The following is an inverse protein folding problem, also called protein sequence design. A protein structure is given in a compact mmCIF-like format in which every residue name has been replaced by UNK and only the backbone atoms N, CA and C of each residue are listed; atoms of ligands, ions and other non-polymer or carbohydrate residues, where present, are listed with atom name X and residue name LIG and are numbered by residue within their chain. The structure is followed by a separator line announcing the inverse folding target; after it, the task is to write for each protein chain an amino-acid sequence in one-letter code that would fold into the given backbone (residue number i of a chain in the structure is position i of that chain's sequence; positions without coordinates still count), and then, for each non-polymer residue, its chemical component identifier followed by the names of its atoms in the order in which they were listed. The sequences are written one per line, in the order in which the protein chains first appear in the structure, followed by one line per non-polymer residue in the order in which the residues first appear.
data_IF_584463771741
#
_entry.id   IF_584463771741
#
_cell.length_a   1.000
_cell.length_b   1.000
_cell.length_c   1.000
_cell.angle_alpha   90.00
_cell.angle_beta   90.00
_cell.angle_gamma   90.00
#
_symmetry.space_group_name_H-M   'P 1'
#
loop_
_entity.id
_entity.type
_entity.pdbx_description
1 polymer ?
#
# COMPACT_ATOMS: atom_id res chain seq x y z
N UNK A 1 -9.51 -9.95 -26.80
CA UNK A 1 -9.51 -9.25 -25.12
C UNK A 1 -7.78 -9.22 -25.52
N UNK A 2 -7.80 -7.98 -25.54
CA UNK A 2 -6.27 -7.49 -25.49
C UNK A 2 -5.49 -7.68 -23.69
N UNK A 3 -4.80 -8.47 -23.38
CA UNK A 3 -3.81 -8.82 -22.62
C UNK A 3 -3.09 -6.97 -22.10
N UNK A 4 -2.98 -6.87 -21.19
CA UNK A 4 -1.98 -5.66 -20.41
C UNK A 4 -0.84 -5.77 -21.15
N UNK A 5 0.13 -5.18 -21.49
CA UNK A 5 1.20 -5.05 -22.13
C UNK A 5 2.18 -3.69 -22.11
N UNK A 6 2.72 -3.52 -20.91
CA UNK A 6 4.07 -2.57 -20.43
C UNK A 6 4.27 -1.84 -21.52
N UNK A 7 4.36 -0.74 -22.13
CA UNK A 7 4.94 -0.18 -23.35
C UNK A 7 6.25 -0.11 -23.38
N UNK A 8 7.09 0.31 -22.23
CA UNK A 8 8.47 0.38 -21.96
C UNK A 8 8.87 -0.61 -21.95
N UNK A 9 10.14 -0.11 -21.46
CA UNK A 9 11.68 -1.97 -21.82
C UNK A 9 11.05 -2.39 -20.40
N UNK A 10 11.16 -3.49 -20.11
CA UNK A 10 11.26 -3.98 -18.75
C UNK A 10 11.66 -5.43 -18.77
N UNK A 11 12.00 -6.07 -17.61
CA UNK A 11 12.24 -7.44 -17.86
C UNK A 11 10.77 -8.27 -17.89
N UNK A 12 11.03 -8.94 -18.92
CA UNK A 12 10.23 -10.28 -18.80
C UNK A 12 10.02 -11.54 -17.75
N UNK A 13 8.73 -10.95 -16.87
CA UNK A 13 8.82 -12.31 -16.29
C UNK A 13 7.48 -13.52 -16.22
N UNK A 14 7.87 -14.57 -15.85
CA UNK A 14 6.95 -15.92 -15.62
C UNK A 14 6.45 -16.30 -14.57
N UNK A 15 5.92 -17.45 -14.76
CA UNK A 15 5.57 -18.23 -13.56
C UNK A 15 6.40 -19.12 -12.93
N UNK A 16 7.93 -19.46 -13.42
CA UNK A 16 8.91 -20.08 -13.20
C UNK A 16 9.51 -19.34 -12.14
N UNK A 17 9.51 -18.07 -12.69
CA UNK A 17 10.00 -16.62 -11.60
C UNK A 17 9.57 -16.44 -10.32
N UNK A 18 8.00 -16.51 -10.21
CA UNK A 18 6.91 -16.97 -9.11
C UNK A 18 7.56 -17.83 -7.90
N UNK A 19 7.63 -19.18 -8.87
CA UNK A 19 8.02 -20.38 -8.25
C UNK A 19 9.30 -20.51 -7.31
N UNK A 20 10.39 -19.62 -8.20
CA UNK A 20 12.16 -19.24 -7.85
C UNK A 20 11.93 -18.58 -6.52
N UNK A 21 11.30 -17.19 -6.79
CA UNK A 21 10.81 -16.52 -5.46
C UNK A 21 10.20 -17.04 -4.18
N UNK A 22 9.51 -17.82 -4.36
CA UNK A 22 8.79 -18.60 -3.65
C UNK A 22 9.54 -19.50 -3.23
N UNK A 23 10.16 -19.91 -3.41
CA UNK A 23 11.37 -21.32 -2.97
C UNK A 23 12.65 -20.54 -2.38
N UNK A 24 13.01 -18.79 -2.71
CA UNK A 24 14.12 -18.61 -2.04
C UNK A 24 15.18 -18.18 -3.54
N UNK A 25 15.09 -19.19 -4.12
CA UNK A 25 16.08 -19.32 -5.20
C UNK A 25 16.64 -18.33 -5.91
N UNK A 26 17.03 -17.08 -5.25
CA UNK A 26 17.77 -16.18 -5.78
C UNK A 26 18.04 -15.02 -4.74
N UNK A 27 18.55 -13.93 -5.50
CA UNK A 27 18.52 -12.43 -4.62
C UNK A 27 17.29 -12.28 -3.65
N UNK A 28 18.23 -12.24 -2.01
CA UNK A 28 16.88 -12.25 -0.96
C UNK A 28 17.17 -10.86 -0.83
N UNK A 29 16.01 -9.96 -1.14
CA UNK A 29 16.33 -8.88 -0.11
C UNK A 29 16.61 -8.53 1.39
N UNK A 30 17.56 -7.67 1.78
CA UNK A 30 18.05 -7.31 2.82
C UNK A 30 17.14 -6.38 3.41
N UNK A 31 17.21 -6.57 4.60
CA UNK A 31 16.64 -5.57 5.48
C UNK A 31 17.20 -4.27 5.74
N UNK A 32 16.35 -3.43 4.94
CA UNK A 32 17.35 -1.66 5.46
C UNK A 32 17.88 -1.41 7.29
N UNK A 33 16.68 -2.32 7.61
CA UNK A 33 17.15 -1.89 9.22
C UNK A 33 17.39 -3.53 9.66
N UNK A 34 17.96 -4.13 9.82
CA UNK A 34 18.40 -5.39 10.57
C UNK A 34 17.78 -5.69 11.56
N UNK A 35 17.58 -5.34 12.64
CA UNK A 35 17.05 -4.70 14.01
C UNK A 35 15.50 -4.63 14.14
N UNK A 36 15.07 -3.97 12.62
CA UNK A 36 13.44 -3.67 12.61
C UNK A 36 12.44 -5.17 13.07
N UNK A 37 11.48 -5.04 13.95
CA UNK A 37 11.16 -6.14 14.23
C UNK A 37 9.93 -6.40 13.18
N UNK A 38 9.92 -7.49 12.52
CA UNK A 38 8.96 -7.96 11.19
C UNK A 38 7.45 -8.45 12.11
N UNK A 39 6.83 -7.31 12.92
CA UNK A 39 5.67 -7.31 13.26
C UNK A 39 4.85 -6.48 12.61
N UNK A 40 3.93 -6.11 12.03
CA UNK A 40 3.11 -5.10 11.46
C UNK A 40 2.77 -3.71 12.39
N UNK A 41 3.03 -2.51 11.00
CA UNK A 41 3.09 -0.93 12.29
C UNK A 41 1.75 -1.36 12.94
N UNK A 42 1.95 -0.86 14.37
CA UNK A 42 0.41 -0.68 15.17
C UNK A 42 -0.59 0.01 14.01
N UNK A 43 -1.36 -0.05 14.19
CA UNK A 43 -3.12 1.31 13.53
C UNK A 43 -3.25 1.90 14.73
N UNK A 44 -3.02 3.47 13.92
CA UNK A 44 -3.30 4.07 14.64
C UNK A 44 -4.76 4.84 13.76
N UNK A 45 -6.01 4.87 14.43
CA UNK A 45 -7.03 5.22 13.97
C UNK A 45 -7.25 6.47 13.55
N UNK A 46 -8.08 6.83 12.14
CA UNK A 46 -8.27 7.88 11.98
C UNK A 46 -9.72 8.67 12.02
N UNK A 47 -9.89 9.47 12.60
CA UNK A 47 -11.46 9.88 12.49
C UNK A 47 -11.72 11.09 11.36
N UNK A 48 -12.73 10.91 11.12
CA UNK A 48 -13.19 11.60 9.74
C UNK A 48 -12.84 13.20 10.08
N UNK A 49 -12.94 13.62 11.56
CA UNK A 49 -13.23 15.38 11.85
C UNK A 49 -11.48 15.38 11.71
N UNK A 50 -10.65 14.64 12.44
CA UNK A 50 -9.36 14.99 12.06
C UNK A 50 -8.81 15.26 10.75
N UNK A 51 -8.97 14.67 9.15
CA UNK A 51 -9.11 14.94 8.33
C UNK A 51 -9.92 15.54 7.29
N UNK A 52 -11.00 16.25 8.14
CA UNK A 52 -12.05 16.96 7.38
C UNK A 52 -11.70 17.67 6.32
N UNK A 53 -10.73 18.48 6.77
CA UNK A 53 -10.19 19.74 6.47
C UNK A 53 -8.89 19.52 5.66
N UNK A 54 -8.06 20.32 4.89
CA UNK A 54 -6.38 20.18 4.79
C UNK A 54 -5.88 21.55 5.75
N UNK A 55 -4.92 21.17 6.07
CA UNK A 55 -4.19 21.92 7.04
C UNK A 55 -4.20 23.53 6.87
N UNK A 56 -4.51 24.54 7.37
CA UNK A 56 -4.26 26.00 7.23
C UNK A 56 -2.73 26.38 6.45
N UNK A 57 -1.35 25.63 7.08
CA UNK A 57 -0.49 26.16 5.96
C UNK A 57 0.23 24.68 6.51
N UNK A 58 1.51 24.37 5.48
CA UNK A 58 2.19 23.30 5.18
C UNK A 58 0.99 21.98 4.46
N UNK A 59 1.78 20.79 4.64
CA UNK A 59 1.58 19.37 3.95
C UNK A 59 1.37 18.51 5.30
N UNK A 60 -0.17 17.59 5.10
CA UNK A 60 -0.44 16.35 6.07
C UNK A 60 -0.11 15.56 5.26
N UNK A 61 0.72 14.50 5.71
CA UNK A 61 0.65 13.43 5.32
C UNK A 61 0.25 12.10 6.12
N UNK A 62 -0.65 11.25 5.55
CA UNK A 62 -1.32 10.48 6.24
C UNK A 62 -1.05 8.91 5.36
N UNK A 63 -0.58 8.43 6.41
CA UNK A 63 -0.35 7.08 5.62
C UNK A 63 -1.33 6.18 6.06
N UNK A 64 -2.37 5.22 4.97
CA UNK A 64 -3.05 4.56 5.20
C UNK A 64 -3.12 3.00 5.06
N UNK A 65 -1.66 2.14 4.99
CA UNK A 65 -1.29 1.29 5.16
C UNK A 65 -0.82 0.98 3.34
N UNK A 66 0.17 0.11 3.07
CA UNK A 66 0.93 -0.07 1.93
C UNK A 66 1.22 1.01 0.93
N UNK A 67 0.99 1.08 -0.20
CA UNK A 67 1.47 2.30 -0.36
C UNK A 67 0.39 3.74 -1.19
N UNK A 68 -0.79 3.77 -0.16
CA UNK A 68 -2.08 4.17 0.14
C UNK A 68 -1.69 5.86 0.96
N UNK A 69 -1.53 6.33 0.51
CA UNK A 69 -2.02 7.83 1.12
C UNK A 69 -2.66 8.93 0.83
N UNK A 70 -2.68 9.38 1.97
CA UNK A 70 -3.92 10.79 1.84
C UNK A 70 -2.89 12.33 2.19
N UNK A 71 -2.55 12.64 1.29
CA UNK A 71 -2.14 14.32 1.14
C UNK A 71 -2.78 15.34 1.47
N UNK A 72 -2.62 16.16 2.71
CA UNK A 72 -3.71 17.38 2.52
C UNK A 72 -2.90 18.31 2.50
N UNK A 73 -3.28 19.65 1.97
CA UNK A 73 -2.24 20.71 2.00
C UNK A 73 -2.95 22.14 0.51
N UNK A 74 -2.49 23.14 0.66
CA UNK A 74 -3.24 24.10 -0.30
C UNK A 74 -4.49 24.23 -0.72
N UNK A 75 -5.41 23.60 0.32
CA UNK A 75 -6.41 23.39 0.20
C UNK A 75 -6.72 22.52 -0.60
N UNK A 76 -6.57 20.99 -0.74
CA UNK A 76 -6.98 20.08 -1.50
C UNK A 76 -6.65 18.73 -0.79
N UNK A 77 -7.56 18.10 -1.44
CA UNK A 77 -6.93 16.67 -0.50
C UNK A 77 -6.62 15.33 -1.72
N UNK A 78 -5.38 14.91 -1.73
CA UNK A 78 -5.07 14.02 -2.44
C UNK A 78 -4.98 12.52 -2.48
N UNK A 79 -5.70 11.77 -2.56
CA UNK A 79 -5.45 9.98 -2.57
C UNK A 79 -4.74 9.46 -3.61
N UNK A 80 -3.30 8.31 -3.07
CA UNK A 80 -2.54 8.23 -3.91
C UNK A 80 -2.46 6.98 -3.64
N UNK A 81 -2.53 5.75 -4.60
CA UNK A 81 -2.80 4.32 -4.79
C UNK A 81 -4.02 3.72 -3.74
N UNK A 82 -5.06 4.19 -3.66
CA UNK A 82 -5.81 3.96 -2.65
C UNK A 82 -6.31 2.09 -2.62
N UNK A 83 -6.03 1.45 -1.94
CA UNK A 83 -6.47 -0.16 -1.27
C UNK A 83 -7.07 -0.13 -0.06
N UNK A 84 -8.06 -0.22 -0.36
CA UNK A 84 -9.28 -0.15 1.14
C UNK A 84 -9.66 -1.67 0.96
N UNK A 85 -9.62 -2.64 0.04
CA UNK A 85 -9.82 -3.84 -0.02
C UNK A 85 -8.48 -5.28 0.96
N UNK A 86 -9.37 -6.20 1.38
CA UNK A 86 -8.98 -6.90 2.16
C UNK A 86 -7.36 -7.61 1.73
N UNK A 87 -7.42 -7.74 0.30
CA UNK A 87 -6.37 -8.18 -0.72
C UNK A 87 -6.04 -7.16 -1.70
N UNK A 88 -4.29 -7.55 -1.92
CA UNK A 88 -3.81 -6.46 -3.04
C UNK A 88 -3.27 -7.17 -3.83
N UNK A 89 -4.34 -8.42 -4.32
CA UNK A 89 -4.19 -9.68 -5.28
C UNK A 89 -5.41 -9.72 -5.76
N UNK A 90 -5.84 -10.37 -6.96
CA UNK A 90 -6.32 -10.45 -7.65
C UNK A 90 -6.97 -11.69 -7.28
N UNK A 91 -6.56 -13.17 -6.57
CA UNK A 91 -7.12 -14.09 -5.69
C UNK A 91 -7.05 -13.51 -4.31
N UNK A 92 -8.15 -14.20 -3.62
CA UNK A 92 -8.29 -14.25 -1.80
C UNK A 92 -8.03 -14.98 -1.34
N UNK A 93 -6.46 -15.05 -1.34
CA UNK A 93 -5.76 -16.50 -0.84
C UNK A 93 -5.43 -15.81 0.89
N UNK A 94 -5.55 -16.36 1.67
CA UNK A 94 -5.92 -15.76 3.36
C UNK A 94 -3.91 -15.70 3.37
N UNK A 95 -3.32 -16.19 2.94
CA UNK A 95 -1.55 -15.61 3.03
C UNK A 95 -1.08 -14.04 2.44
N UNK A 96 -2.54 -13.20 1.24
CA UNK A 96 -2.13 -12.21 0.69
C UNK A 96 -3.16 -11.44 1.14
N UNK A 97 -3.97 -11.50 2.52
CA UNK A 97 -4.93 -10.73 3.29
C UNK A 97 -3.77 -10.00 3.99
N UNK A 98 -4.72 -8.40 3.67
CA UNK A 98 -3.86 -7.72 4.66
C UNK A 98 -3.70 -7.70 5.77
N UNK A 99 -2.45 -7.54 6.64
CA UNK A 99 -1.83 -7.94 8.09
C UNK A 99 -2.91 -7.03 8.93
N UNK A 100 -2.76 -5.55 8.87
CA UNK A 100 -3.32 -4.37 9.23
C UNK A 100 -4.57 -4.13 8.32
N UNK A 101 -5.97 -3.77 9.05
CA UNK A 101 -6.49 -2.98 8.87
C UNK A 101 -6.66 -1.39 8.44
N UNK A 102 -7.34 -0.85 7.40
CA UNK A 102 -6.84 0.11 7.53
C UNK A 102 -7.29 1.77 7.88
N UNK A 103 -6.33 2.74 8.61
CA UNK A 103 -6.85 3.23 9.61
C UNK A 103 -8.02 3.64 9.64
N UNK A 104 -9.04 4.35 8.65
CA UNK A 104 -10.74 4.15 8.67
C UNK A 104 -11.26 3.94 6.99
N UNK A 105 -12.45 3.98 7.18
CA UNK A 105 -13.38 3.90 5.78
C UNK A 105 -12.96 4.28 4.81
N UNK A 106 -13.61 4.24 3.29
CA UNK A 106 -13.17 5.26 2.30
C UNK A 106 -14.32 5.89 2.52
N UNK A 107 -15.64 6.27 3.42
CA UNK A 107 -16.71 6.95 3.36
C UNK A 107 -16.11 7.79 4.38
N UNK A 108 -15.07 7.74 5.03
CA UNK A 108 -14.66 9.05 6.04
C UNK A 108 -13.49 9.83 5.62
N UNK A 109 -13.26 9.87 4.11
CA UNK A 109 -12.56 10.08 3.31
C UNK A 109 -13.26 11.49 3.13
N UNK A 110 -12.85 12.54 3.11
CA UNK A 110 -12.84 14.12 2.66
C UNK A 110 -13.23 14.04 0.90
#
# INVERSE_FOLDING_TARGET
MSRFRNPWPHAEHNLRDILRWQLKWGPQETPVLPDAPDTPAGRKSLSREAIALPPTSGWRVTWLGHAAFLLQGAGVSLLVDPVFSDYCAPLPLSSLRRKVDPPCGMEDLP
#
